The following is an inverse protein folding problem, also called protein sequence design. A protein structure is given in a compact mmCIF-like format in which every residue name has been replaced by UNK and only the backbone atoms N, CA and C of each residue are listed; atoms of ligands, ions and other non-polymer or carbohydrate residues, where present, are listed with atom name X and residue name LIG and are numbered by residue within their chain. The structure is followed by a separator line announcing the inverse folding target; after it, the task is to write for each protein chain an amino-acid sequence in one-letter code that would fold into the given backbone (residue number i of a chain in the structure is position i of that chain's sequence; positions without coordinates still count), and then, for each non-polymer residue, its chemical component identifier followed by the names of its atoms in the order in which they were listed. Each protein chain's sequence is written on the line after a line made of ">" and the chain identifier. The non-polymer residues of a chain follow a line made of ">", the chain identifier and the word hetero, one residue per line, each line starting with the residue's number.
data_IF_078552314610
#
_entry.id   IF_078552314610
#
_cell.length_a   1.000
_cell.length_b   1.000
_cell.length_c   1.000
_cell.angle_alpha   90.00
_cell.angle_beta   90.00
_cell.angle_gamma   90.00
#
_symmetry.space_group_name_H-M   'P 1'
#
loop_
_entity.id
_entity.type
_entity.pdbx_description
1 polymer ?
#
# COMPACT_ATOMS: atom_id res chain seq x y z
N UNK A 1 8.99 -9.12 49.06
CA UNK A 1 8.06 -9.67 48.18
C UNK A 1 7.58 -8.59 47.26
N UNK A 2 8.49 -8.37 45.89
CA UNK A 2 8.32 -6.90 45.24
C UNK A 2 8.83 -7.81 43.71
N UNK A 3 7.74 -8.07 42.84
CA UNK A 3 8.14 -9.39 41.89
C UNK A 3 7.82 -7.20 40.70
N UNK A 4 9.15 -7.38 40.11
CA UNK A 4 9.16 -6.65 38.66
C UNK A 4 7.86 -7.21 37.55
N UNK A 5 7.37 -6.43 37.36
CA UNK A 5 6.22 -6.46 36.20
C UNK A 5 6.85 -5.93 35.28
N UNK A 6 7.49 -7.20 34.38
CA UNK A 6 8.27 -6.58 32.77
C UNK A 6 7.22 -6.00 31.88
N UNK A 7 6.60 -4.77 31.90
CA UNK A 7 5.84 -4.39 30.59
C UNK A 7 6.43 -4.72 29.45
N UNK A 8 6.38 -5.83 28.53
CA UNK A 8 6.81 -6.43 27.00
C UNK A 8 5.81 -4.85 26.55
N UNK A 9 6.47 -4.04 25.96
CA UNK A 9 5.86 -3.70 24.81
C UNK A 9 5.72 -4.05 23.59
N UNK A 10 4.37 -4.50 23.12
CA UNK A 10 3.57 -4.47 21.85
C UNK A 10 4.32 -3.96 21.02
N UNK A 11 5.61 -4.57 20.38
CA UNK A 11 5.97 -4.27 18.65
C UNK A 11 4.85 -4.36 17.82
N UNK A 12 4.69 -3.27 17.52
CA UNK A 12 2.93 -2.98 16.15
C UNK A 12 3.47 -4.41 15.13
N UNK A 13 2.77 -5.09 15.26
CA UNK A 13 3.16 -6.21 14.11
C UNK A 13 2.55 -5.02 12.32
N UNK A 14 3.68 -5.24 11.84
CA UNK A 14 3.32 -4.69 10.26
C UNK A 14 1.70 -4.64 9.76
N UNK A 15 1.38 -3.98 9.30
CA UNK A 15 -0.19 -4.30 8.47
C UNK A 15 0.09 -5.46 7.84
N UNK A 16 -0.80 -6.10 6.88
CA UNK A 16 -0.40 -7.32 6.43
C UNK A 16 -0.69 -6.71 4.97
N UNK A 17 -0.29 -7.32 4.03
CA UNK A 17 -0.97 -6.91 2.45
C UNK A 17 -1.75 -6.81 1.98
N UNK A 18 -2.42 -5.79 1.79
CA UNK A 18 -3.77 -5.41 0.86
C UNK A 18 -3.57 -6.05 -0.68
N UNK A 19 -4.77 -7.03 -0.82
CA UNK A 19 -4.69 -8.03 -2.49
C UNK A 19 -6.29 -7.36 -2.63
N UNK A 20 -5.79 -6.43 -3.94
CA UNK A 20 -6.99 -5.87 -5.17
C UNK A 20 -6.76 -7.13 -6.35
N UNK A 21 -7.81 -8.04 -6.26
CA UNK A 21 -8.74 -8.90 -7.19
C UNK A 21 -8.82 -7.95 -8.82
N UNK A 22 -9.45 -7.10 -8.01
CA UNK A 22 -9.70 -6.55 -9.33
C UNK A 22 -9.37 -4.85 -8.94
N UNK A 23 -8.78 -3.91 -9.77
CA UNK A 23 -8.90 -2.22 -9.45
C UNK A 23 -9.12 -1.11 -10.47
N UNK A 24 -10.18 -0.30 -9.59
CA UNK A 24 -10.94 0.37 -10.21
C UNK A 24 -10.77 1.51 -11.10
N UNK A 25 -9.61 2.33 -9.77
CA UNK A 25 -9.11 3.27 -9.32
C UNK A 25 -7.58 3.82 -8.75
N UNK A 26 -6.52 4.51 -9.13
CA UNK A 26 -5.58 4.77 -8.75
C UNK A 26 -5.53 5.54 -8.40
N UNK A 27 -5.53 6.60 -7.29
CA UNK A 27 -4.91 8.14 -7.01
C UNK A 27 -4.29 8.47 -5.97
N UNK A 28 -3.44 9.70 -6.30
CA UNK A 28 -2.12 10.10 -5.30
C UNK A 28 -2.57 11.61 -4.81
N UNK A 29 -2.10 11.72 -3.67
CA UNK A 29 -2.14 13.23 -3.42
C UNK A 29 -0.51 13.35 -2.84
N UNK A 30 0.00 13.90 -3.65
CA UNK A 30 1.71 14.53 -3.00
C UNK A 30 1.34 15.35 -1.60
N UNK A 31 0.54 16.05 -1.45
CA UNK A 31 0.98 17.33 -0.27
C UNK A 31 0.07 16.60 1.12
N UNK A 32 -0.72 15.79 0.94
CA UNK A 32 -1.10 14.62 2.01
C UNK A 32 -0.51 13.10 2.39
N UNK A 33 0.89 13.20 1.49
CA UNK A 33 1.49 11.96 1.51
C UNK A 33 0.92 10.50 1.23
N UNK A 34 -0.02 10.37 0.47
CA UNK A 34 -0.85 8.90 0.39
C UNK A 34 -1.46 8.85 -0.87
N UNK A 35 -1.95 7.61 -1.11
CA UNK A 35 -2.02 6.64 -2.45
C UNK A 35 -3.51 5.95 -2.01
N UNK A 36 -4.59 6.35 -2.59
CA UNK A 36 -5.42 5.05 -2.75
C UNK A 36 -6.13 4.52 -3.84
N UNK A 37 -6.17 3.50 -4.01
CA UNK A 37 -6.81 2.59 -4.68
C UNK A 37 -7.64 1.82 -4.29
N UNK A 38 -8.74 2.27 -5.58
CA UNK A 38 -10.24 2.01 -5.07
C UNK A 38 -10.23 0.46 -5.96
N UNK A 39 -11.04 -1.05 -5.78
CA UNK A 39 -10.99 -1.90 -6.81
C UNK A 39 -11.12 -3.13 -5.93
N UNK A 40 -11.99 -4.70 -5.98
CA UNK A 40 -11.84 -5.43 -5.07
C UNK A 40 -10.88 -5.84 -4.07
N UNK A 41 -11.08 -5.54 -3.01
CA UNK A 41 -10.18 -6.13 -1.90
C UNK A 41 -10.41 -7.71 -1.46
N UNK A 42 -9.36 -8.79 -1.93
CA UNK A 42 -9.20 -10.38 -1.49
C UNK A 42 -9.23 -10.47 0.02
N UNK A 43 -10.21 -11.31 0.34
CA UNK A 43 -11.03 -11.31 1.63
C UNK A 43 -12.01 -10.51 2.40
N UNK A 44 -12.53 -9.27 1.80
CA UNK A 44 -12.96 -7.87 2.21
C UNK A 44 -13.53 -7.50 1.08
N UNK A 45 -14.23 -7.80 0.25
CA UNK A 45 -14.98 -6.97 -1.01
C UNK A 45 -15.73 -5.78 -0.56
N UNK A 46 -16.45 -5.59 0.73
CA UNK A 46 -16.90 -4.59 1.13
C UNK A 46 -15.64 -3.20 1.24
N UNK A 47 -14.15 -3.82 1.51
CA UNK A 47 -13.21 -2.51 1.68
C UNK A 47 -12.70 -2.06 0.22
N UNK A 48 -14.17 -1.26 -0.35
CA UNK A 48 -13.43 -1.19 -1.92
C UNK A 48 -12.43 -0.40 -1.84
N UNK A 49 -12.12 0.93 -1.05
CA UNK A 49 -11.56 2.07 -1.18
C UNK A 49 -10.14 1.60 0.17
N UNK A 50 -8.98 1.87 -0.32
CA UNK A 50 -7.59 1.90 0.58
C UNK A 50 -6.92 2.89 0.40
N UNK A 51 -6.70 3.37 1.66
CA UNK A 51 -5.73 4.96 1.46
C UNK A 51 -4.41 4.11 2.10
N UNK A 52 -2.84 4.44 1.53
CA UNK A 52 -1.66 4.34 1.99
C UNK A 52 -1.49 5.20 2.57
N UNK A 53 -0.77 5.56 3.14
CA UNK A 53 0.23 6.82 3.73
C UNK A 53 1.58 5.99 3.90
N UNK A 54 2.30 7.29 3.67
CA UNK A 54 3.93 6.99 3.63
C UNK A 54 4.36 8.40 4.21
N UNK A 55 5.17 8.29 4.27
CA UNK A 55 6.44 10.01 4.61
C UNK A 55 6.94 10.67 3.53
N UNK A 56 6.30 11.94 3.66
CA UNK A 56 7.20 12.93 2.94
C UNK A 56 8.31 13.62 3.74
N UNK A 57 9.82 13.09 3.40
CA UNK A 57 10.72 14.09 3.83
C UNK A 57 10.84 15.08 2.65
N UNK A 58 10.68 16.08 3.84
CA UNK A 58 10.54 17.69 3.38
C UNK A 58 9.41 18.00 1.95
N UNK A 59 8.90 19.03 2.33
CA UNK A 59 7.96 19.81 1.02
C UNK A 59 8.63 20.75 0.07
N UNK A 60 10.08 20.72 0.20
CA UNK A 60 10.64 21.84 -0.87
C UNK A 60 11.47 20.54 -1.53
N UNK A 61 11.31 19.20 -1.75
CA UNK A 61 11.37 18.66 -2.96
C UNK A 61 10.96 17.34 -2.46
N UNK A 62 9.95 16.37 -3.33
CA UNK A 62 9.68 15.14 -3.21
C UNK A 62 10.57 14.09 -3.63
N UNK A 63 11.18 13.35 -2.59
CA UNK A 63 12.17 12.68 -3.11
C UNK A 63 12.24 11.55 -4.35
N UNK A 64 13.33 12.15 -5.17
CA UNK A 64 13.12 11.70 -6.25
C UNK A 64 12.86 10.20 -6.81
N UNK A 65 13.58 9.17 -5.84
CA UNK A 65 13.18 8.14 -5.47
C UNK A 65 11.86 7.41 -5.02
N UNK A 66 11.18 8.71 -4.46
CA UNK A 66 9.57 8.69 -3.86
C UNK A 66 8.75 8.64 -5.07
N UNK A 67 8.83 9.42 -5.87
CA UNK A 67 7.83 9.75 -7.10
C UNK A 67 7.80 8.33 -7.69
N UNK A 68 9.31 8.03 -8.34
CA UNK A 68 9.65 6.77 -9.52
C UNK A 68 8.94 5.93 -8.27
N UNK A 69 8.84 5.51 -7.16
CA UNK A 69 8.17 4.29 -6.69
C UNK A 69 6.80 4.79 -6.84
N UNK A 70 6.29 5.42 -6.48
CA UNK A 70 4.92 5.87 -7.10
C UNK A 70 4.45 5.43 -8.69
N UNK A 71 5.30 5.87 -9.19
CA UNK A 71 4.81 6.57 -10.36
C UNK A 71 4.89 4.67 -10.84
N UNK A 72 5.91 3.85 -10.12
CA UNK A 72 6.06 2.09 -10.57
C UNK A 72 4.42 1.80 -10.27
N UNK A 73 4.24 1.98 -8.87
CA UNK A 73 2.66 1.72 -8.10
C UNK A 73 1.70 1.82 -9.39
N UNK A 74 1.42 3.35 -9.77
CA UNK A 74 0.44 3.86 -10.45
C UNK A 74 0.24 2.91 -11.63
N UNK A 75 1.27 2.84 -12.17
CA UNK A 75 1.83 1.70 -13.79
C UNK A 75 1.03 0.25 -12.94
N UNK A 76 1.60 -0.39 -12.15
CA UNK A 76 1.32 -1.64 -11.76
C UNK A 76 -0.28 -1.54 -11.59
N UNK A 77 -0.73 -0.53 -11.13
CA UNK A 77 -2.62 -0.69 -10.70
C UNK A 77 -3.26 -0.40 -11.94
N UNK A 78 -2.85 0.60 -13.15
CA UNK A 78 -3.07 0.85 -14.32
C UNK A 78 -3.25 -0.38 -15.09
N UNK A 79 -2.10 -1.56 -14.89
CA UNK A 79 -1.93 -2.44 -15.82
C UNK A 79 -3.27 -3.62 -15.28
N UNK A 80 -3.17 -3.57 -13.62
CA UNK A 80 -4.43 -4.61 -13.41
C UNK A 80 -5.83 -4.10 -13.88
N UNK A 81 -6.17 -2.85 -13.88
CA UNK A 81 -7.19 -2.14 -14.09
C UNK A 81 -7.57 -2.41 -15.92
N UNK A 82 -7.17 -2.22 -16.50
CA UNK A 82 -6.58 -2.46 -17.69
C UNK A 82 -6.86 -4.01 -18.43
N UNK A 83 -6.63 -5.08 -17.19
CA UNK A 83 -7.00 -6.52 -17.19
C UNK A 83 -7.57 -7.14 -16.13
N UNK A 84 -8.53 -6.81 -15.62
CA UNK A 84 -9.43 -7.07 -14.43
C UNK A 84 -9.43 -8.88 -14.46
N UNK A 85 -8.76 -9.67 -13.25
CA UNK A 85 -8.51 -10.72 -13.13
C UNK A 85 -8.01 -12.15 -13.95
N UNK A 86 -6.81 -11.12 -14.79
CA UNK A 86 -5.48 -11.49 -15.42
C UNK A 86 -4.31 -11.58 -14.29
N UNK A 87 -4.76 -10.06 -13.40
CA UNK A 87 -3.64 -9.60 -12.76
C UNK A 87 -4.19 -9.61 -11.17
N UNK A 88 -3.59 -9.84 -9.99
CA UNK A 88 -3.80 -9.06 -8.68
C UNK A 88 -2.86 -8.29 -8.23
N UNK A 89 -3.53 -7.23 -7.83
CA UNK A 89 -2.42 -5.94 -7.53
C UNK A 89 -2.11 -5.75 -6.05
N UNK A 90 -1.12 -6.33 -5.38
CA UNK A 90 -0.48 -6.33 -4.32
C UNK A 90 -0.16 -4.62 -3.95
N UNK A 91 -0.43 -4.25 -2.88
CA UNK A 91 -0.14 -3.02 -1.59
C UNK A 91 0.41 -3.88 -0.17
N UNK A 92 2.19 -3.76 0.34
CA UNK A 92 2.26 -4.16 1.39
C UNK A 92 2.49 -2.38 1.88
N UNK A 93 1.69 -2.49 3.42
CA UNK A 93 1.95 -1.43 3.88
C UNK A 93 2.88 -1.67 4.71
N UNK A 94 3.42 -0.36 5.09
CA UNK A 94 4.82 0.13 6.00
C UNK A 94 4.56 0.49 7.11
N UNK A 95 5.61 0.21 8.29
CA UNK A 95 5.71 0.77 9.46
C UNK A 95 6.44 2.00 9.86
N UNK A 96 7.94 1.71 9.52
CA UNK A 96 8.92 2.21 9.96
C UNK A 96 9.28 3.13 9.13
N UNK A 97 9.27 3.98 8.56
CA UNK A 97 9.78 5.12 7.22
C UNK A 97 10.03 4.58 6.12
N UNK A 98 9.68 3.51 5.46
CA UNK A 98 9.76 3.64 3.99
C UNK A 98 8.49 3.71 3.55
N UNK A 99 8.57 3.52 1.98
CA UNK A 99 7.30 3.63 1.30
C UNK A 99 6.80 2.87 0.78
N UNK A 100 5.06 2.38 0.05
CA UNK A 100 4.47 0.98 0.25
C UNK A 100 4.88 0.00 -1.01
N UNK A 101 5.40 -1.17 -0.87
CA UNK A 101 5.76 -1.55 -2.18
C UNK A 101 4.50 -2.57 -2.84
N UNK A 102 4.32 -1.82 -3.83
CA UNK A 102 3.55 -2.16 -5.00
C UNK A 102 4.24 -3.72 -5.18
N UNK A 103 3.06 -4.95 -6.15
CA UNK A 103 3.50 -5.82 -6.68
C UNK A 103 2.25 -6.40 -7.84
N UNK A 104 2.74 -6.68 -8.85
CA UNK A 104 1.35 -7.20 -9.38
C UNK A 104 2.07 -8.63 -9.90
N UNK A 105 0.81 -9.66 -10.00
CA UNK A 105 1.04 -10.91 -9.81
C UNK A 105 0.15 -11.24 -10.77
N UNK A 106 0.83 -12.04 -11.97
CA UNK A 106 -0.66 -12.79 -13.26
C UNK A 106 -1.26 -14.13 -12.23
N UNK A 107 -2.72 -13.98 -13.08
CA UNK A 107 -3.08 -15.03 -11.68
C UNK A 107 -3.14 -16.12 -13.49
N UNK A 108 -2.24 -17.49 -12.90
CA UNK A 108 -1.80 -18.04 -13.86
C UNK A 108 -3.55 -18.84 -14.86
N UNK A 109 -3.60 -18.66 -15.32
CA UNK A 109 -5.09 -19.42 -16.13
C UNK A 109 -5.37 -20.99 -15.99
#
# INVERSE_FOLDING_TARGET
>A
MSGRASTASAQATPPPPVVFTAVDAFSYDPYACRFTVRGVVDGDPAASDRTFAYTCESTTNPNYELRRRLESCERLALLAMAKPGQHVFQVTPYVNYYFPACKLTRVNP
#
